data_IF_323967211783
#
_entry.id   IF_323967211783
#
_cell.length_a   1.000
_cell.length_b   1.000
_cell.length_c   1.000
_cell.angle_alpha   90.00
_cell.angle_beta   90.00
_cell.angle_gamma   90.00
#
_symmetry.space_group_name_H-M   'P 1'
#
loop_
_entity.id
_entity.type
_entity.pdbx_description
1 polymer ?
#
# COMPACT_ATOMS: atom_id res chain seq x y z
N UNK A 1 76.26 -46.09 -40.04
CA UNK A 1 77.55 -46.08 -39.06
C UNK A 1 77.98 -44.96 -38.76
N UNK A 2 78.47 -43.94 -37.94
CA UNK A 2 78.77 -42.95 -37.13
C UNK A 2 78.63 -42.00 -38.28
N UNK A 3 78.92 -40.56 -37.78
CA UNK A 3 78.37 -39.78 -36.42
C UNK A 3 79.24 -38.61 -36.26
N UNK A 4 78.39 -37.23 -36.59
CA UNK A 4 79.27 -35.58 -36.04
C UNK A 4 79.79 -35.01 -37.12
N UNK A 5 80.03 -33.95 -37.42
CA UNK A 5 80.46 -32.72 -36.39
C UNK A 5 79.56 -31.28 -36.41
N UNK A 6 78.83 -30.74 -35.60
CA UNK A 6 78.53 -28.48 -36.42
C UNK A 6 79.68 -28.01 -35.52
N UNK A 7 79.82 -26.74 -35.22
CA UNK A 7 78.89 -25.77 -35.87
C UNK A 7 79.44 -24.61 -36.33
N UNK A 8 78.42 -23.52 -37.77
CA UNK A 8 78.37 -22.12 -37.01
C UNK A 8 77.30 -21.23 -38.16
N UNK A 9 76.76 -20.55 -37.59
CA UNK A 9 76.02 -18.69 -37.96
C UNK A 9 75.73 -19.01 -38.85
N UNK A 10 74.18 -18.76 -39.27
CA UNK A 10 73.16 -17.54 -39.19
C UNK A 10 72.30 -17.75 -39.77
N UNK A 11 70.97 -18.16 -39.11
CA UNK A 11 69.40 -17.81 -39.39
C UNK A 11 68.95 -16.71 -39.31
N UNK A 12 68.85 -15.37 -40.37
CA UNK A 12 67.79 -14.58 -39.97
C UNK A 12 66.41 -15.39 -39.81
N UNK A 13 65.20 -15.42 -39.13
CA UNK A 13 64.19 -15.67 -39.03
C UNK A 13 63.57 -14.30 -39.05
N UNK A 14 63.03 -14.76 -40.31
CA UNK A 14 61.31 -13.77 -40.46
C UNK A 14 60.08 -14.29 -39.84
N UNK A 15 59.79 -13.07 -38.54
CA UNK A 15 58.95 -13.43 -37.92
C UNK A 15 57.00 -13.19 -37.84
N UNK A 16 56.35 -13.91 -37.98
CA UNK A 16 55.20 -13.09 -38.45
C UNK A 16 54.36 -11.91 -37.57
N UNK A 17 53.48 -11.21 -38.11
CA UNK A 17 52.40 -10.36 -37.48
C UNK A 17 51.93 -10.95 -37.12
N UNK A 18 51.92 -10.46 -35.78
CA UNK A 18 50.30 -10.74 -34.88
C UNK A 18 49.92 -9.87 -34.47
N UNK A 19 48.66 -9.26 -35.54
CA UNK A 19 47.88 -8.54 -35.08
C UNK A 19 47.24 -8.24 -33.54
N UNK A 20 47.79 -7.19 -32.46
CA UNK A 20 46.91 -7.43 -31.22
C UNK A 20 45.90 -6.27 -31.34
N UNK A 21 44.89 -6.94 -31.27
CA UNK A 21 43.47 -5.94 -31.18
C UNK A 21 43.32 -5.10 -29.85
N UNK A 22 44.03 -4.19 -29.67
CA UNK A 22 43.44 -3.89 -28.17
C UNK A 22 42.15 -2.83 -28.46
N UNK A 23 41.45 -3.61 -27.54
CA UNK A 23 40.06 -2.87 -27.24
C UNK A 23 40.34 -1.78 -26.04
N UNK A 24 40.90 -0.59 -26.31
CA UNK A 24 40.53 0.55 -25.17
C UNK A 24 38.81 0.42 -24.84
N UNK A 25 38.78 -0.56 -23.65
CA UNK A 25 37.66 -0.70 -22.90
C UNK A 25 37.29 0.82 -22.18
N UNK A 26 36.77 2.12 -22.17
CA UNK A 26 36.86 3.07 -21.57
C UNK A 26 35.60 2.71 -20.31
N UNK A 27 35.61 2.38 -19.42
CA UNK A 27 34.84 2.32 -18.31
C UNK A 27 34.43 3.47 -17.72
N UNK A 28 33.24 4.21 -18.75
CA UNK A 28 32.51 5.18 -18.20
C UNK A 28 32.12 4.40 -16.90
N UNK A 29 32.53 4.69 -15.39
CA UNK A 29 31.78 4.97 -14.63
C UNK A 29 30.86 5.69 -14.57
N UNK A 30 29.54 4.84 -15.00
CA UNK A 30 28.60 5.51 -14.58
C UNK A 30 28.43 5.26 -13.23
N UNK A 31 28.14 6.96 -12.44
CA UNK A 31 27.87 7.02 -11.65
C UNK A 31 26.08 6.32 -11.01
N UNK A 32 26.50 5.19 -10.67
CA UNK A 32 25.30 4.29 -9.90
C UNK A 32 24.83 5.44 -8.57
N UNK A 33 23.50 6.31 -8.79
CA UNK A 33 22.69 6.64 -8.17
C UNK A 33 22.41 5.53 -6.87
N UNK A 34 22.64 6.02 -5.89
CA UNK A 34 22.82 4.95 -4.60
C UNK A 34 21.72 4.34 -5.24
N UNK A 35 21.62 2.90 -4.81
CA UNK A 35 20.36 2.10 -4.68
C UNK A 35 19.33 2.35 -3.21
N UNK A 36 19.41 3.31 -2.27
CA UNK A 36 19.62 3.25 -1.20
C UNK A 36 17.90 4.11 -0.73
N UNK A 37 17.02 3.77 -0.48
CA UNK A 37 16.31 4.32 -0.02
C UNK A 37 16.21 6.07 1.31
N UNK A 38 15.42 6.42 0.76
CA UNK A 38 15.44 7.89 1.83
C UNK A 38 14.51 7.10 3.14
N UNK A 39 15.19 7.16 4.04
CA UNK A 39 14.53 6.63 5.57
C UNK A 39 14.10 7.52 6.05
N UNK A 40 13.22 8.13 6.52
CA UNK A 40 12.18 8.58 7.66
C UNK A 40 11.53 8.22 8.81
N UNK A 41 12.17 9.01 9.82
CA UNK A 41 11.19 8.81 11.15
C UNK A 41 10.42 10.24 11.86
N UNK A 42 9.53 9.54 12.70
CA UNK A 42 9.20 10.59 13.64
C UNK A 42 9.84 10.95 14.41
N UNK A 43 10.37 12.65 14.36
CA UNK A 43 11.30 13.26 15.15
C UNK A 43 11.16 13.25 16.63
N UNK A 44 9.89 12.83 17.21
CA UNK A 44 9.36 11.96 18.95
C UNK A 44 8.97 11.01 18.76
N UNK A 45 9.28 9.69 17.62
CA UNK A 45 9.22 8.56 17.61
C UNK A 45 9.34 7.61 19.07
N UNK A 46 8.59 6.87 20.00
CA UNK A 46 8.64 6.09 20.82
C UNK A 46 8.66 5.00 20.80
N UNK A 47 9.00 3.71 21.11
CA UNK A 47 8.66 2.30 21.16
C UNK A 47 6.98 2.13 20.94
N UNK A 48 6.82 0.88 20.35
CA UNK A 48 5.36 0.82 20.15
C UNK A 48 4.20 1.81 19.21
N UNK A 49 4.89 3.09 19.15
CA UNK A 49 4.02 4.09 18.60
C UNK A 49 3.08 3.57 16.86
N UNK A 50 4.08 2.63 16.29
CA UNK A 50 4.17 1.85 14.67
C UNK A 50 4.05 2.98 13.85
N UNK A 51 4.86 4.20 13.91
CA UNK A 51 5.13 5.04 12.70
C UNK A 51 5.63 4.38 11.16
N UNK A 52 4.61 4.39 10.38
CA UNK A 52 4.18 3.19 9.22
C UNK A 52 3.20 2.56 9.19
N UNK A 53 1.99 2.99 10.13
CA UNK A 53 1.13 1.92 10.09
C UNK A 53 0.72 2.22 9.20
N UNK A 54 0.18 3.12 8.57
CA UNK A 54 -0.49 3.88 6.90
C UNK A 54 0.02 4.92 6.62
N UNK A 55 0.48 5.06 5.04
CA UNK A 55 1.23 5.61 4.25
C UNK A 55 0.38 6.60 3.54
N UNK A 56 0.56 7.42 3.24
CA UNK A 56 -0.50 8.24 1.66
C UNK A 56 0.64 9.34 1.16
N UNK A 57 0.72 9.34 0.03
CA UNK A 57 1.89 10.47 -0.48
C UNK A 57 1.18 10.81 -2.20
N UNK A 58 1.23 12.45 -1.99
CA UNK A 58 0.59 13.22 -3.08
C UNK A 58 1.95 14.02 -3.41
N UNK A 59 2.49 13.97 -4.59
CA UNK A 59 3.48 14.73 -5.27
C UNK A 59 4.45 14.78 -4.08
N UNK A 60 5.03 16.34 -3.29
CA UNK A 60 6.18 16.52 -2.86
C UNK A 60 5.44 16.49 -1.46
N UNK A 61 4.62 16.07 -0.65
CA UNK A 61 3.31 15.79 0.58
C UNK A 61 3.67 14.06 0.58
N UNK A 62 3.95 14.13 2.04
CA UNK A 62 3.85 12.54 2.35
C UNK A 62 2.68 12.62 4.10
N UNK A 63 2.45 11.96 4.17
CA UNK A 63 1.15 11.59 5.18
C UNK A 63 1.79 10.00 6.19
N UNK A 64 1.87 10.04 7.40
CA UNK A 64 2.43 8.61 8.30
C UNK A 64 1.66 8.65 9.07
N UNK A 65 0.84 7.48 9.04
CA UNK A 65 0.06 7.19 10.70
C UNK A 65 0.88 6.29 11.85
N UNK A 66 0.57 6.72 12.80
CA UNK A 66 1.09 6.31 13.98
C UNK A 66 0.11 5.91 15.26
N UNK A 67 -0.45 4.84 14.43
CA UNK A 67 -2.11 4.84 15.71
C UNK A 67 -1.53 4.43 17.07
N UNK A 68 -0.92 4.05 17.41
CA UNK A 68 -0.55 4.07 18.62
C UNK A 68 0.71 5.22 19.21
N UNK A 69 0.70 5.92 18.56
CA UNK A 69 1.95 7.04 19.34
C UNK A 69 1.14 7.35 20.57
N UNK A 70 2.00 8.18 22.16
CA UNK A 70 1.46 8.54 22.82
C UNK A 70 1.04 10.08 23.36
N UNK A 71 -0.20 10.44 23.46
CA UNK A 71 0.10 11.91 23.69
C UNK A 71 0.27 12.39 25.59
N UNK A 72 1.16 13.07 26.03
CA UNK A 72 1.09 13.41 27.54
C UNK A 72 -0.17 14.17 27.54
N UNK A 73 -0.62 14.67 26.96
CA UNK A 73 -2.36 15.64 27.95
C UNK A 73 -3.30 14.08 27.36
N UNK A 74 -3.79 13.68 26.80
CA UNK A 74 -4.66 12.68 25.85
C UNK A 74 -4.83 11.75 26.32
N UNK A 75 -3.40 10.68 26.65
CA UNK A 75 -3.33 9.29 27.41
C UNK A 75 -2.35 8.51 26.61
N UNK A 76 -2.79 7.12 26.41
CA UNK A 76 -2.11 6.36 25.25
C UNK A 76 -2.76 5.94 24.68
N UNK A 77 -1.84 5.41 23.62
CA UNK A 77 -2.65 5.16 22.19
C UNK A 77 -3.55 6.05 21.62
N UNK A 78 -3.46 7.49 21.63
CA UNK A 78 -4.24 8.14 20.87
C UNK A 78 -4.13 8.41 19.71
N UNK A 79 -2.71 8.11 19.38
CA UNK A 79 -2.69 7.98 18.06
C UNK A 79 -2.04 9.43 17.27
N UNK A 80 -1.28 9.68 16.15
CA UNK A 80 -0.57 10.36 15.39
C UNK A 80 -0.76 10.26 14.15
N UNK A 81 -0.94 11.45 13.19
CA UNK A 81 -0.28 11.55 11.86
C UNK A 81 0.80 11.95 11.77
N UNK A 82 1.80 12.21 10.91
CA UNK A 82 2.90 12.88 10.58
C UNK A 82 3.37 13.43 8.96
N UNK A 83 3.25 14.81 8.20
CA UNK A 83 3.52 15.32 7.60
C UNK A 83 4.88 15.72 7.35
N UNK A 84 5.26 14.66 6.29
CA UNK A 84 7.06 15.21 5.77
C UNK A 84 6.92 15.90 4.14
N UNK A 85 7.69 17.15 3.91
CA UNK A 85 7.52 17.44 2.32
C UNK A 85 9.24 17.54 2.06
N UNK A 86 9.16 16.99 0.43
CA UNK A 86 10.16 17.50 0.09
C UNK A 86 10.53 18.56 -0.45
N UNK A 87 11.86 19.08 -0.48
CA UNK A 87 12.74 19.88 -0.38
C UNK A 87 13.86 19.52 -1.52
N UNK A 88 13.72 19.86 -2.68
CA UNK A 88 14.99 19.05 -4.01
C UNK A 88 14.60 17.75 -3.59
N UNK A 89 16.09 17.37 -3.08
CA UNK A 89 15.99 16.23 -2.49
C UNK A 89 15.98 15.27 -1.13
N UNK A 90 15.53 16.16 -0.29
CA UNK A 90 15.61 15.84 1.09
C UNK A 90 14.19 16.06 1.32
N UNK A 91 13.57 15.28 2.28
CA UNK A 91 12.18 15.39 3.12
C UNK A 91 12.65 15.14 4.97
N UNK A 92 11.83 16.30 5.22
CA UNK A 92 11.82 16.81 6.40
C UNK A 92 10.43 16.74 7.19
N UNK A 93 10.29 16.33 8.08
CA UNK A 93 8.63 16.38 8.94
C UNK A 93 8.44 17.82 9.08
N UNK A 94 7.59 18.13 8.53
CA UNK A 94 6.61 19.77 9.00
C UNK A 94 5.44 19.92 9.87
N UNK A 95 5.04 18.87 9.74
CA UNK A 95 4.03 19.15 11.12
C UNK A 95 4.23 17.65 11.62
N UNK A 96 3.50 17.37 13.18
CA UNK A 96 2.68 16.28 13.47
C UNK A 96 1.04 16.76 13.50
N UNK A 97 -0.05 16.22 13.39
CA UNK A 97 -1.13 16.14 13.85
C UNK A 97 -1.65 14.90 14.43
N UNK A 98 -2.61 15.59 15.33
CA UNK A 98 -3.50 15.21 16.94
C UNK A 98 -4.53 15.49 16.02
N UNK A 99 -5.77 14.56 16.71
CA UNK A 99 -7.01 14.82 16.82
C UNK A 99 -7.13 16.07 17.96
N UNK A 100 -8.24 17.22 17.41
CA UNK A 100 -8.36 18.38 18.43
C UNK A 100 -9.00 17.77 20.15
N UNK A 101 -9.63 16.41 19.84
CA UNK A 101 -10.91 16.04 20.46
C UNK A 101 -10.42 14.73 21.10
N UNK A 102 -9.17 13.84 21.22
CA UNK A 102 -8.74 12.59 20.70
C UNK A 102 -8.06 12.34 22.18
N UNK A 103 -9.11 11.13 22.54
CA UNK A 103 -8.90 10.04 23.68
C UNK A 103 -7.71 8.95 23.72
N UNK A 104 -7.56 8.48 25.11
CA UNK A 104 -7.15 7.46 24.92
C UNK A 104 -7.26 6.08 24.12
N UNK A 105 -6.85 5.81 23.01
CA UNK A 105 -7.57 4.66 22.57
C UNK A 105 -8.36 4.84 21.41
N UNK A 106 -8.21 6.16 21.19
CA UNK A 106 -9.09 6.16 19.78
C UNK A 106 -8.43 5.54 18.29
N UNK A 107 -7.15 5.58 18.56
CA UNK A 107 -6.22 5.39 17.40
C UNK A 107 -5.74 5.80 15.79
N UNK A 108 -6.33 7.40 16.50
CA UNK A 108 -6.08 8.21 14.94
C UNK A 108 -4.59 8.42 14.18
N UNK A 109 -4.51 8.13 12.94
CA UNK A 109 -3.07 7.46 12.36
C UNK A 109 -3.29 6.23 11.52
N UNK A 110 -4.43 5.35 12.08
CA UNK A 110 -4.83 4.14 11.91
C UNK A 110 -5.02 3.31 10.11
N UNK A 111 -5.56 4.94 9.71
CA UNK A 111 -5.45 4.86 8.00
C UNK A 111 -5.53 6.70 8.07
N UNK A 112 -4.29 6.53 6.47
CA UNK A 112 -3.94 8.28 6.15
C UNK A 112 -4.65 8.23 4.86
N UNK A 113 -5.14 9.68 4.45
CA UNK A 113 -4.95 9.64 2.84
C UNK A 113 -4.55 10.84 2.69
N UNK A 114 -4.11 11.01 1.38
CA UNK A 114 -3.88 12.73 1.15
C UNK A 114 -3.79 12.70 -0.08
N UNK A 115 -4.69 14.05 -0.51
CA UNK A 115 -4.52 14.38 -1.91
C UNK A 115 -4.30 16.18 -1.46
N UNK A 116 -2.88 16.43 -2.34
CA UNK A 116 -2.91 17.81 -2.61
C UNK A 116 -2.37 18.34 -1.02
N UNK A 117 -3.43 19.41 -0.97
CA UNK A 117 -3.37 20.37 0.45
C UNK A 117 -4.50 19.50 1.45
N UNK A 118 -5.09 18.44 1.23
CA UNK A 118 -6.14 17.65 2.24
C UNK A 118 -5.90 16.36 2.25
N UNK A 119 -5.57 16.38 3.72
CA UNK A 119 -4.99 14.73 4.31
C UNK A 119 -5.80 14.47 5.13
N UNK A 120 -6.67 12.83 4.82
CA UNK A 120 -7.84 12.77 6.11
C UNK A 120 -6.66 11.60 6.85
N UNK A 121 -7.28 11.45 8.15
CA UNK A 121 -6.88 10.71 9.21
C UNK A 121 -8.21 9.66 9.82
N UNK A 122 -8.42 8.68 9.81
CA UNK A 122 -9.11 7.57 10.94
C UNK A 122 -8.79 7.35 11.63
N UNK A 123 -9.29 7.44 12.41
CA UNK A 123 -9.46 7.03 14.51
C UNK A 123 -10.78 5.80 14.15
N UNK A 124 -10.19 4.64 13.79
CA UNK A 124 -11.45 3.39 14.10
C UNK A 124 -12.06 3.45 15.06
N UNK A 125 -11.32 3.53 16.26
CA UNK A 125 -11.73 2.80 17.90
C UNK A 125 -12.15 4.44 17.97
N UNK A 126 -12.26 5.73 17.73
CA UNK A 126 -12.84 6.75 18.15
C UNK A 126 -14.41 6.46 19.15
N UNK A 127 -14.65 6.77 19.88
CA UNK A 127 -15.96 6.84 20.85
C UNK A 127 -16.98 7.56 21.36
N UNK A 128 -16.94 8.54 20.45
CA UNK A 128 -18.19 9.55 20.38
C UNK A 128 -19.42 9.23 20.07
N UNK A 129 -19.63 7.63 19.21
CA UNK A 129 -21.18 7.34 18.71
C UNK A 129 -20.96 6.54 19.68
N UNK A 130 -20.57 5.67 20.32
CA UNK A 130 -20.64 4.17 20.84
C UNK A 130 -19.19 3.54 20.75
N UNK A 131 -18.66 2.64 21.94
CA UNK A 131 -16.91 2.22 22.14
C UNK A 131 -16.71 1.65 20.69
N UNK A 132 -15.70 1.97 20.25
CA UNK A 132 -15.20 2.00 18.91
C UNK A 132 -16.01 2.16 17.57
N UNK A 133 -17.17 3.33 17.72
CA UNK A 133 -17.58 3.66 16.82
C UNK A 133 -16.75 4.32 15.64
N UNK A 134 -15.68 4.69 16.29
CA UNK A 134 -14.67 5.24 14.68
C UNK A 134 -15.22 6.92 13.88
N UNK A 135 -14.36 7.23 13.65
CA UNK A 135 -14.42 8.39 13.03
C UNK A 135 -13.64 9.28 12.22
N UNK A 136 -13.26 10.26 11.46
CA UNK A 136 -12.20 10.48 10.25
C UNK A 136 -12.45 12.19 10.33
N UNK A 137 -10.66 12.35 10.24
CA UNK A 137 -10.30 13.55 10.66
C UNK A 137 -10.16 14.21 9.57
N UNK A 138 -10.70 15.70 8.75
CA UNK A 138 -9.92 16.40 7.62
C UNK A 138 -9.13 17.37 7.97
N UNK A 139 -8.00 17.46 7.66
CA UNK A 139 -7.30 18.68 7.54
C UNK A 139 -7.00 19.24 6.42
N UNK A 140 -6.75 20.39 6.60
CA UNK A 140 -6.06 21.41 5.58
C UNK A 140 -4.96 22.39 5.29
N UNK A 141 -3.83 22.38 4.20
CA UNK A 141 -2.64 23.19 4.44
C UNK A 141 -3.42 24.66 4.19
N UNK A 142 -2.56 25.05 4.37
CA UNK A 142 -2.32 26.74 4.64
C UNK A 142 -0.78 27.39 4.42
N UNK A 143 0.17 27.47 3.01
CA UNK A 143 1.44 27.31 3.75
C UNK A 143 1.79 26.32 4.17
N UNK A 144 2.36 26.49 5.14
CA UNK A 144 2.70 25.11 6.06
C UNK A 144 2.37 24.98 7.07
N UNK A 145 1.26 25.53 7.26
CA UNK A 145 0.39 25.39 8.73
C UNK A 145 -0.91 24.21 8.33
N UNK A 146 -1.22 23.23 9.08
CA UNK A 146 -2.52 22.29 8.54
C UNK A 146 -3.56 22.21 9.51
N UNK A 147 -4.12 22.87 9.71
CA UNK A 147 -5.61 23.09 10.57
C UNK A 147 -6.77 21.89 10.47
N UNK A 148 -7.14 21.70 10.96
CA UNK A 148 -8.06 20.38 11.37
C UNK A 148 -9.46 21.20 11.04
N UNK A 149 -10.13 20.71 9.86
CA UNK A 149 -11.32 21.55 9.24
C UNK A 149 -12.29 20.80 9.40
N UNK A 150 -12.63 19.56 9.94
CA UNK A 150 -14.03 18.57 10.60
C UNK A 150 -13.35 17.47 10.70
N UNK A 151 -14.19 17.00 11.21
CA UNK A 151 -14.56 15.45 12.16
C UNK A 151 -15.78 14.89 11.57
N UNK A 152 -16.06 13.59 11.09
CA UNK A 152 -16.77 13.22 10.60
C UNK A 152 -16.59 11.73 11.45
N UNK A 153 -18.35 11.38 11.56
CA UNK A 153 -18.78 10.34 11.88
C UNK A 153 -20.08 10.07 11.30
N UNK A 154 -20.28 8.67 11.62
CA UNK A 154 -21.66 7.88 11.03
C UNK A 154 -22.70 8.29 11.85
N UNK A 155 -23.97 8.42 10.90
CA UNK A 155 -25.05 9.69 11.75
C UNK A 155 -25.40 8.52 11.93
N UNK A 156 -25.61 7.56 11.95
CA UNK A 156 -26.04 5.82 12.75
C UNK A 156 -25.29 5.48 13.28
N UNK A 157 -23.67 6.12 13.19
CA UNK A 157 -22.83 4.89 14.09
C UNK A 157 -23.39 4.51 15.33
N UNK A 158 -22.51 3.15 15.50
CA UNK A 158 -22.65 2.27 17.02
C UNK A 158 -21.60 1.80 17.23
N UNK A 159 -21.53 1.24 18.69
CA UNK A 159 -20.38 0.69 19.36
C UNK A 159 -19.86 -0.57 18.27
N UNK A 160 -18.67 -0.36 18.00
CA UNK A 160 -17.45 -1.55 16.80
C UNK A 160 -18.06 -0.85 16.07
N UNK A 161 -18.78 -0.66 15.09
CA UNK A 161 -18.93 -0.38 13.61
C UNK A 161 -17.73 0.25 13.08
N UNK A 162 -16.61 0.70 13.57
CA UNK A 162 -15.01 1.00 13.28
C UNK A 162 -14.90 2.25 12.16
N UNK A 163 -15.98 2.73 11.70
CA UNK A 163 -15.93 4.19 11.09
C UNK A 163 -14.81 5.04 10.95
N UNK A 164 -14.31 5.15 9.58
CA UNK A 164 -12.32 5.20 9.40
C UNK A 164 -11.58 4.87 9.00
N UNK A 165 -12.02 2.86 9.09
CA UNK A 165 -10.85 1.94 8.97
C UNK A 165 -10.39 1.86 7.65
N UNK A 166 -11.44 2.55 6.40
CA UNK A 166 -10.89 2.61 5.79
C UNK A 166 -10.76 4.12 4.65
N UNK A 167 -10.28 4.90 3.91
CA UNK A 167 -10.51 5.86 3.27
C UNK A 167 -10.08 5.77 1.78
N UNK A 168 -11.14 6.53 1.11
CA UNK A 168 -10.57 7.09 -0.07
C UNK A 168 -11.04 8.58 -0.73
N UNK A 169 -10.53 9.12 -1.23
CA UNK A 169 -10.51 10.32 -1.56
C UNK A 169 -10.67 10.64 -3.00
N UNK A 170 -11.40 11.63 -3.72
CA UNK A 170 -11.03 12.54 -5.18
C UNK A 170 -11.97 13.26 -5.73
N UNK A 171 -11.54 14.45 -5.94
CA UNK A 171 -12.13 15.62 -6.13
C UNK A 171 -13.18 16.24 -5.37
N UNK A 172 -13.97 16.36 -4.85
CA UNK A 172 -15.19 16.26 -4.25
C UNK A 172 -16.17 15.28 -3.33
N UNK A 173 -15.20 14.10 -3.72
CA UNK A 173 -16.24 12.60 -2.86
C UNK A 173 -15.50 12.38 -2.39
N UNK A 174 -15.71 12.13 -0.95
CA UNK A 174 -15.05 11.47 0.29
C UNK A 174 -16.19 10.21 0.70
N UNK A 175 -15.23 8.83 0.33
CA UNK A 175 -15.66 7.52 1.01
C UNK A 175 -15.30 7.04 2.06
N UNK A 176 -15.85 6.37 3.23
CA UNK A 176 -15.55 6.03 4.55
C UNK A 176 -16.27 4.80 4.70
N UNK A 177 -15.38 3.88 4.78
CA UNK A 177 -15.72 1.70 5.40
C UNK A 177 -16.10 2.39 6.98
N UNK A 178 -17.15 1.67 7.20
CA UNK A 178 -17.20 0.91 8.40
C UNK A 178 -17.86 -0.41 8.52
N UNK A 179 -16.81 -1.19 8.83
CA UNK A 179 -16.76 -2.57 7.89
C UNK A 179 -17.21 -3.58 8.45
N UNK A 180 -17.73 -3.17 10.31
CA UNK A 180 -18.21 -3.60 11.59
C UNK A 180 -19.69 -3.37 11.53
N UNK A 181 -20.30 -2.76 10.65
CA UNK A 181 -21.59 -2.15 10.48
C UNK A 181 -22.21 -3.36 10.78
N UNK A 182 -23.42 -3.40 11.21
CA UNK A 182 -24.18 -4.78 11.50
C UNK A 182 -26.07 -4.59 10.39
N UNK A 183 -25.96 -3.24 9.44
CA UNK A 183 -27.20 -3.22 8.65
C UNK A 183 -27.80 -4.43 7.83
N UNK A 184 -26.72 -5.27 7.67
CA UNK A 184 -27.42 -6.31 7.06
C UNK A 184 -26.51 -7.52 7.74
N UNK A 185 -26.53 -7.87 8.81
CA UNK A 185 -26.09 -8.66 9.52
C UNK A 185 -25.21 -8.59 10.54
N UNK A 186 -24.62 -9.37 11.03
CA UNK A 186 -23.32 -8.90 12.54
C UNK A 186 -22.22 -8.41 11.43
N UNK A 187 -21.38 -7.85 11.66
CA UNK A 187 -20.07 -7.10 10.63
C UNK A 187 -20.21 -7.74 9.26
N UNK A 188 -21.76 -6.77 8.56
CA UNK A 188 -22.30 -7.33 6.95
C UNK A 188 -21.26 -5.82 6.87
N UNK A 189 -21.06 -4.86 7.12
CA UNK A 189 -20.07 -3.82 6.84
C UNK A 189 -20.80 -2.53 5.74
N UNK A 190 -20.81 -1.20 6.18
CA UNK A 190 -20.89 -0.10 5.07
C UNK A 190 -20.27 0.71 4.66
N UNK A 191 -20.17 1.35 3.75
CA UNK A 191 -19.78 2.28 3.04
C UNK A 191 -20.08 3.84 3.16
N UNK A 192 -19.75 4.94 3.45
CA UNK A 192 -19.90 6.77 3.59
C UNK A 192 -19.59 7.04 2.61
N UNK A 193 -20.26 7.54 1.52
CA UNK A 193 -20.29 8.74 0.49
C UNK A 193 -20.65 10.11 1.02
N UNK A 194 -19.79 10.95 0.67
CA UNK A 194 -19.37 12.22 1.78
C UNK A 194 -19.36 12.87 0.07
N UNK A 195 -20.23 13.78 0.10
CA UNK A 195 -19.53 15.51 -0.89
C UNK A 195 -19.17 16.31 -0.24
N UNK A 196 -17.89 17.05 -1.01
CA UNK A 196 -17.82 18.71 -0.07
C UNK A 196 -18.83 19.54 -0.64
N UNK A 197 -18.87 20.31 0.61
CA UNK A 197 -19.95 21.69 1.10
C UNK A 197 -18.95 22.74 1.09
N UNK A 198 -19.84 23.75 0.78
CA UNK A 198 -19.08 25.27 1.14
C UNK A 198 -18.26 25.37 2.55
N UNK A 199 -18.95 24.94 3.45
CA UNK A 199 -17.91 24.78 4.83
C UNK A 199 -18.19 23.54 5.64
N UNK A 200 -18.19 22.59 4.67
CA UNK A 200 -18.07 20.74 5.15
C UNK A 200 -18.47 19.99 4.68
N UNK A 201 -19.12 18.99 4.94
CA UNK A 201 -19.15 17.46 4.26
C UNK A 201 -20.92 17.11 4.59
N UNK A 202 -21.48 16.53 3.11
CA UNK A 202 -22.56 16.60 3.42
C UNK A 202 -22.46 14.60 3.31
N UNK A 203 -23.27 13.80 3.76
CA UNK A 203 -23.49 13.03 3.95
C UNK A 203 -24.36 12.27 2.32
N UNK A 204 -24.14 12.17 1.15
CA UNK A 204 -24.70 11.76 0.25
C UNK A 204 -25.94 10.42 0.12
N UNK A 205 -25.05 9.29 0.37
CA UNK A 205 -25.78 7.96 0.79
C UNK A 205 -24.58 6.91 1.95
N UNK A 206 -25.12 6.01 2.40
CA UNK A 206 -24.81 5.35 3.17
C UNK A 206 -24.93 3.86 1.87
N UNK A 207 -23.93 2.69 1.70
CA UNK A 207 -24.00 2.00 0.82
C UNK A 207 -23.42 0.62 1.43
N UNK A 208 -24.62 -0.61 1.40
CA UNK A 208 -24.56 -1.83 1.56
C UNK A 208 -24.34 -2.76 0.65
N UNK A 209 -23.64 -3.60 0.78
CA UNK A 209 -23.66 -5.52 -0.47
C UNK A 209 -25.05 -5.85 -0.31
N UNK A 210 -25.62 -5.65 -1.56
CA UNK A 210 -27.07 -5.56 -1.79
C UNK A 210 -27.00 -7.24 -1.62
N UNK A 211 -26.69 -8.03 -1.17
CA UNK A 211 -26.02 -9.40 -0.74
C UNK A 211 -25.59 -9.76 0.42
N UNK A 212 -24.97 -8.85 1.13
CA UNK A 212 -24.72 -8.63 2.39
C UNK A 212 -25.02 -9.84 2.94
N UNK A 213 -24.20 -9.92 4.02
CA UNK A 213 -24.56 -11.16 5.14
C UNK A 213 -23.57 -10.87 6.03
N UNK A 214 -24.00 -11.66 7.59
CA UNK A 214 -23.18 -11.62 8.28
C UNK A 214 -21.68 -12.18 8.04
N UNK A 215 -20.73 -11.18 8.60
CA UNK A 215 -19.44 -11.41 8.78
C UNK A 215 -18.56 -11.02 7.76
N UNK A 216 -19.61 -10.66 6.42
CA UNK A 216 -18.69 -10.34 4.94
C UNK A 216 -17.47 -9.22 5.02
N UNK A 217 -17.77 -7.94 6.02
CA UNK A 217 -16.97 -7.05 6.29
C UNK A 217 -16.64 -5.78 5.36
N UNK A 218 -17.94 -6.04 4.74
CA UNK A 218 -17.53 -4.75 4.08
C UNK A 218 -17.40 -3.36 3.83
N UNK A 219 -16.49 -2.62 3.31
CA UNK A 219 -15.76 -1.41 3.22
C UNK A 219 -14.32 -1.56 4.18
N UNK A 220 -13.90 -2.96 4.34
CA UNK A 220 -12.79 -3.14 5.03
C UNK A 220 -11.65 -2.52 4.04
N UNK A 221 -11.58 -2.34 2.59
CA UNK A 221 -10.74 -1.52 1.89
C UNK A 221 -11.98 -0.91 1.07
N UNK A 222 -11.52 0.48 0.30
CA UNK A 222 -12.32 1.53 -0.69
C UNK A 222 -10.80 1.43 -1.64
N UNK A 223 -11.12 1.65 -2.87
CA UNK A 223 -10.67 2.56 -3.83
C UNK A 223 -11.67 3.73 -4.34
N UNK A 224 -11.10 4.95 -5.04
CA UNK A 224 -12.30 5.68 -5.76
C UNK A 224 -11.45 6.60 -6.93
N UNK A 225 -11.97 6.15 -7.92
CA UNK A 225 -11.31 7.60 -8.92
C UNK A 225 -12.79 7.90 -9.91
N UNK A 226 -12.65 8.93 -10.29
CA UNK A 226 -13.78 9.52 -11.20
C UNK A 226 -15.38 8.95 -10.77
N UNK A 227 -15.73 8.44 -11.08
CA UNK A 227 -17.44 7.86 -11.12
C UNK A 227 -17.70 6.25 -10.41
N UNK A 228 -15.89 5.86 -10.06
CA UNK A 228 -15.54 4.20 -10.07
C UNK A 228 -15.22 3.95 -8.32
N UNK A 229 -16.01 3.16 -7.53
CA UNK A 229 -15.88 2.92 -6.32
C UNK A 229 -15.87 1.31 -6.47
N UNK A 230 -14.78 1.39 -6.03
CA UNK A 230 -14.08 -0.09 -5.40
C UNK A 230 -14.37 -0.47 -4.48
N UNK A 231 -15.30 -1.53 -3.55
CA UNK A 231 -15.24 -2.04 -1.55
C UNK A 231 -15.09 -3.28 -1.64
N UNK A 232 -14.07 -4.08 -0.57
CA UNK A 232 -13.54 -5.08 -0.04
C UNK A 232 -14.76 -5.90 0.36
N UNK A 233 -15.16 -6.65 0.58
CA UNK A 233 -15.66 -7.47 1.49
C UNK A 233 -14.87 -8.98 1.56
N UNK A 234 -13.86 -8.91 2.58
CA UNK A 234 -12.58 -9.97 2.92
C UNK A 234 -13.07 -11.44 3.28
N UNK A 235 -13.99 -11.28 3.62
CA UNK A 235 -14.28 -12.47 4.53
C UNK A 235 -15.81 -13.23 3.54
N UNK A 236 -16.27 -12.81 2.56
CA UNK A 236 -17.31 -12.97 1.67
C UNK A 236 -17.38 -14.40 1.58
N UNK A 237 -18.60 -14.78 1.76
CA UNK A 237 -18.63 -16.15 1.13
C UNK A 237 -19.19 -16.87 -0.30
N UNK A 238 -18.98 -16.21 -1.27
CA UNK A 238 -19.64 -16.38 -2.34
C UNK A 238 -19.10 -17.62 -3.37
N UNK A 239 -17.67 -17.67 -2.86
CA UNK A 239 -16.53 -18.42 -3.48
C UNK A 239 -16.45 -19.62 -2.84
N UNK A 240 -16.21 -19.62 -2.01
CA UNK A 240 -15.73 -20.30 -0.89
C UNK A 240 -15.73 -20.02 0.58
N UNK A 241 -15.59 -20.15 1.99
CA UNK A 241 -15.85 -19.52 2.88
C UNK A 241 -14.74 -18.58 3.56
N UNK A 242 -14.99 -17.72 3.59
CA UNK A 242 -14.15 -16.40 3.80
C UNK A 242 -13.14 -16.38 2.97
N UNK A 243 -13.80 -16.29 1.62
CA UNK A 243 -12.71 -16.64 0.03
C UNK A 243 -12.35 -14.92 0.24
N UNK A 244 -13.87 -14.26 0.09
CA UNK A 244 -13.61 -12.78 0.02
C UNK A 244 -14.37 -12.27 -1.55
N UNK A 245 -14.70 -10.90 -1.65
CA UNK A 245 -15.10 -10.54 -2.59
C UNK A 245 -14.52 -9.31 -2.60
N UNK A 246 -15.08 -8.62 -3.72
CA UNK A 246 -14.67 -6.88 -4.54
C UNK A 246 -15.99 -6.48 -4.95
N UNK A 247 -16.86 -5.34 -4.70
CA UNK A 247 -17.83 -4.67 -5.44
C UNK A 247 -17.44 -3.58 -5.98
N UNK A 248 -17.44 -3.55 -7.56
CA UNK A 248 -17.55 -2.44 -8.20
C UNK A 248 -18.79 -1.43 -8.43
N UNK A 249 -18.79 -0.39 -8.21
CA UNK A 249 -20.37 0.09 -8.10
C UNK A 249 -19.67 1.71 -8.49
N UNK A 250 -20.48 2.19 -9.60
CA UNK A 250 -20.51 3.03 -10.38
C UNK A 250 -21.66 4.38 -9.85
N UNK A 251 -21.44 5.67 -10.47
CA UNK A 251 -22.13 6.89 -10.04
C UNK A 251 -22.86 7.36 -11.22
N UNK A 252 -23.89 7.54 -11.44
CA UNK A 252 -24.57 7.86 -13.01
C UNK A 252 -25.43 9.04 -12.34
N UNK A 253 -25.79 10.18 -12.71
CA UNK A 253 -26.73 10.85 -12.19
C UNK A 253 -27.40 11.54 -10.69
N UNK A 254 -25.56 11.29 -10.32
CA UNK A 254 -25.70 11.46 -8.53
C UNK A 254 -26.01 9.95 -7.85
N UNK A 255 -26.62 8.78 -8.66
CA UNK A 255 -27.08 7.50 -7.92
C UNK A 255 -25.92 6.54 -8.34
N UNK A 256 -25.13 5.89 -7.38
CA UNK A 256 -24.67 4.81 -7.18
C UNK A 256 -25.55 3.61 -7.24
N UNK A 257 -24.92 2.52 -8.26
CA UNK A 257 -24.92 1.18 -8.14
C UNK A 257 -24.23 0.15 -8.28
N UNK A 258 -24.30 -1.38 -8.23
CA UNK A 258 -23.26 -1.92 -8.65
C UNK A 258 -23.00 -2.42 -10.27
N UNK A 259 -22.38 -2.02 -10.32
CA UNK A 259 -21.64 -2.89 -11.91
C UNK A 259 -21.11 -4.38 -11.73
N UNK A 260 -20.35 -4.48 -11.04
CA UNK A 260 -19.98 -5.97 -11.22
C UNK A 260 -19.34 -6.50 -9.28
N UNK A 261 -19.47 -7.60 -9.48
CA UNK A 261 -18.81 -8.40 -8.16
C UNK A 261 -17.86 -9.13 -8.27
N UNK A 262 -16.66 -8.68 -8.16
CA UNK A 262 -15.60 -9.33 -8.44
C UNK A 262 -14.72 -10.39 -7.47
N UNK A 263 -14.45 -11.98 -8.00
CA UNK A 263 -13.89 -12.32 -6.99
C UNK A 263 -12.66 -13.29 -7.71
N UNK A 264 -11.61 -13.99 -7.01
CA UNK A 264 -10.68 -14.54 -7.38
C UNK A 264 -11.02 -16.01 -8.63
N UNK A 265 -10.93 -16.43 -9.63
CA UNK A 265 -10.96 -17.07 -10.37
C UNK A 265 -10.27 -18.65 -9.72
N UNK A 266 -9.44 -18.64 -8.98
CA UNK A 266 -8.92 -19.53 -7.91
C UNK A 266 -9.54 -19.53 -6.77
N UNK A 267 -10.14 -18.29 -5.88
CA UNK A 267 -10.57 -18.30 -5.20
C UNK A 267 -10.93 -19.22 -4.20
N UNK A 268 -10.32 -19.95 -2.90
CA UNK A 268 -10.78 -20.42 -2.10
C UNK A 268 -10.73 -20.05 -0.56
N UNK A 269 -11.07 -21.24 0.46
CA UNK A 269 -11.36 -20.97 1.60
C UNK A 269 -10.07 -19.69 2.14
N UNK A 270 -10.45 -18.56 3.16
CA UNK A 270 -9.90 -18.05 3.63
C UNK A 270 -8.55 -17.25 2.88
N UNK A 271 -8.75 -17.24 1.25
CA UNK A 271 -7.66 -17.09 0.46
C UNK A 271 -7.39 -14.93 0.97
N UNK A 272 -8.75 -14.66 1.43
CA UNK A 272 -9.17 -12.84 1.88
C UNK A 272 -8.99 -12.37 0.99
N UNK A 273 -9.38 -12.48 -0.33
CA UNK A 273 -9.56 -11.55 -1.35
C UNK A 273 -10.13 -10.42 -1.60
N UNK A 274 -9.58 -9.07 -1.22
CA UNK A 274 -10.69 -7.99 -1.29
C UNK A 274 -10.00 -6.95 -0.22
N UNK A 275 -9.51 -8.01 0.84
CA UNK A 275 -8.72 -7.49 1.99
C UNK A 275 -7.93 -5.83 2.13
N UNK A 276 -7.46 -5.33 0.82
CA UNK A 276 -6.91 -4.14 -0.16
C UNK A 276 -7.26 -4.36 -1.36
N UNK A 277 -7.44 -2.67 -2.02
CA UNK A 277 -7.73 -2.39 -3.33
C UNK A 277 -6.97 -1.33 -3.61
N UNK A 278 -6.49 -1.44 -4.85
CA UNK A 278 -6.21 -0.21 -5.58
C UNK A 278 -6.49 0.14 -6.76
N UNK A 279 -7.06 1.34 -6.87
CA UNK A 279 -7.81 1.96 -8.62
C UNK A 279 -7.65 2.30 -9.02
N UNK A 280 -6.54 2.32 -10.60
CA UNK A 280 -6.10 3.22 -11.57
C UNK A 280 -6.51 3.09 -12.95
N UNK A 281 -7.87 3.98 -12.73
CA UNK A 281 -8.34 4.13 -14.06
C UNK A 281 -9.60 2.83 -14.35
N UNK A 282 -9.27 2.11 -15.45
CA UNK A 282 -10.13 0.96 -15.96
C UNK A 282 -9.18 -0.40 -14.70
N UNK A 283 -8.41 -0.04 -14.10
CA UNK A 283 -7.43 -1.14 -13.70
C UNK A 283 -7.61 -1.35 -11.87
N UNK A 284 -7.87 -2.20 -11.88
CA UNK A 284 -8.16 -3.09 -9.85
C UNK A 284 -6.96 -3.51 -9.70
N UNK A 285 -6.29 -3.95 -9.03
CA UNK A 285 -5.71 -4.38 -7.92
C UNK A 285 -6.25 -5.01 -6.80
N UNK A 286 -5.95 -6.23 -6.67
CA UNK A 286 -6.94 -6.83 -5.33
C UNK A 286 -6.03 -7.41 -4.65
N UNK A 287 -5.79 -7.71 -3.53
CA UNK A 287 -4.72 -8.71 -2.42
C UNK A 287 -5.39 -9.79 -1.86
N UNK A 288 -5.54 -11.10 -2.17
CA UNK A 288 -5.71 -12.12 -0.85
C UNK A 288 -4.26 -12.57 -0.43
N UNK A 289 -4.12 -12.09 0.36
CA UNK A 289 -2.57 -12.18 1.61
C UNK A 289 -2.92 -13.90 2.18
N UNK A 290 -3.86 -14.36 2.10
CA UNK A 290 -3.75 -15.88 2.89
C UNK A 290 -4.46 -16.90 1.22
N UNK A 291 -3.81 -16.49 0.16
CA UNK A 291 -4.01 -17.23 -0.67
C UNK A 291 -2.88 -18.53 -0.87
N UNK A 292 -3.18 -19.28 -1.18
CA UNK A 292 -2.24 -20.28 -0.97
C UNK A 292 -1.93 -20.69 -2.30
N UNK A 293 -0.75 -21.00 -2.58
CA UNK A 293 0.07 -21.40 -4.11
C UNK A 293 0.36 -22.76 -4.07
N UNK A 294 0.26 -23.58 -5.17
CA UNK A 294 0.74 -25.11 -5.45
C UNK A 294 2.83 -25.19 -5.83
N UNK A 295 2.99 -23.83 -5.50
CA UNK A 295 4.54 -23.75 -5.65
C UNK A 295 5.28 -23.30 -4.34
N UNK A 296 4.87 -21.81 -4.29
CA UNK A 296 5.29 -21.02 -3.31
C UNK A 296 4.69 -21.46 -2.03
N UNK A 297 3.83 -22.23 -1.53
CA UNK A 297 2.76 -23.10 -0.53
C UNK A 297 1.72 -22.24 0.24
N UNK A 298 1.56 -22.97 1.44
CA UNK A 298 0.52 -22.24 2.09
C UNK A 298 0.51 -20.60 2.64
N UNK A 299 -0.33 -19.93 2.60
CA UNK A 299 -0.56 -18.18 2.88
C UNK A 299 0.47 -17.71 2.09
N UNK A 300 1.30 -18.35 0.95
CA UNK A 300 2.17 -17.01 0.62
C UNK A 300 1.55 -16.02 0.05
N UNK A 301 0.10 -16.16 -0.66
CA UNK A 301 -0.54 -14.75 -0.74
C UNK A 301 -0.11 -14.62 -2.23
N UNK A 302 -1.17 -13.46 -2.66
CA UNK A 302 -1.36 -13.53 -3.93
C UNK A 302 -1.78 -11.61 -4.43
N UNK A 303 -1.82 -11.54 -5.42
CA UNK A 303 -2.44 -10.35 -5.86
C UNK A 303 -3.25 -10.69 -7.62
N UNK A 304 -4.09 -9.90 -7.67
CA UNK A 304 -5.24 -10.34 -8.84
C UNK A 304 -5.45 -9.00 -9.39
N UNK A 305 -5.26 -8.90 -11.00
CA UNK A 305 -5.30 -7.07 -11.44
C UNK A 305 -6.98 -8.00 -12.19
N UNK A 306 -7.60 -6.93 -12.27
CA UNK A 306 -8.50 -7.21 -13.01
C UNK A 306 -8.75 -5.70 -13.55
N UNK A 307 -9.13 -6.06 -15.34
CA UNK A 307 -9.39 -4.79 -16.31
C UNK A 307 -11.13 -4.29 -16.61
N UNK A 308 -11.33 -3.34 -16.34
CA UNK A 308 -12.92 -2.92 -17.67
C UNK A 308 -12.68 -2.74 -19.11
N UNK A 309 -13.49 -3.07 -19.79
CA UNK A 309 -14.05 -2.96 -21.36
C UNK A 309 -15.33 -2.66 -21.21
N UNK A 310 -15.33 -1.30 -21.13
CA UNK A 310 -17.02 -1.08 -20.73
C UNK A 310 -17.76 -1.03 -19.95
N UNK A 311 -18.71 -1.95 -19.13
CA UNK A 311 -19.21 -2.34 -18.01
C UNK A 311 -18.52 -3.57 -18.17
N UNK A 312 -17.78 -4.66 -18.59
CA UNK A 312 -17.36 -5.86 -17.99
C UNK A 312 -15.77 -5.84 -17.27
N UNK A 313 -15.79 -6.40 -16.43
CA UNK A 313 -14.31 -6.60 -15.46
C UNK A 313 -14.02 -7.80 -15.61
N UNK A 314 -12.70 -8.24 -16.06
CA UNK A 314 -12.15 -9.48 -16.16
C UNK A 314 -10.72 -9.29 -15.62
N UNK A 315 -10.71 -10.56 -14.76
CA UNK A 315 -9.19 -10.95 -13.96
C UNK A 315 -8.48 -10.76 -15.31
N UNK A 316 -7.33 -10.23 -15.60
CA UNK A 316 -6.39 -10.36 -16.11
C UNK A 316 -4.87 -10.77 -15.97
N UNK A 317 -4.54 -10.72 -14.87
CA UNK A 317 -3.64 -11.57 -13.98
C UNK A 317 -3.77 -12.30 -12.56
N UNK A 318 -2.90 -12.69 -11.93
CA UNK A 318 -2.92 -13.46 -11.07
C UNK A 318 -1.71 -12.78 -10.63
N UNK A 319 -0.34 -12.21 -9.72
CA UNK A 319 0.30 -12.17 -9.54
C UNK A 319 0.82 -12.72 -8.40
N UNK A 320 2.25 -13.33 -8.19
CA UNK A 320 3.22 -14.20 -6.98
C UNK A 320 4.45 -13.65 -6.86
N UNK A 321 4.95 -13.62 -5.82
CA UNK A 321 5.91 -13.34 -5.34
C UNK A 321 7.21 -14.12 -6.22
N UNK A 322 8.09 -13.93 -7.03
CA UNK A 322 8.94 -14.51 -7.81
C UNK A 322 10.23 -15.54 -7.06
N UNK A 323 9.56 -15.49 -5.85
CA UNK A 323 10.99 -16.44 -4.85
C UNK A 323 10.16 -16.50 -3.47
N UNK A 324 8.81 -16.45 -3.34
CA UNK A 324 7.80 -16.58 -2.52
C UNK A 324 7.31 -18.01 -1.71
N UNK A 325 7.69 -17.78 -0.60
CA UNK A 325 7.49 -19.23 0.65
C UNK A 325 5.98 -18.77 1.24
N UNK A 326 6.14 -20.11 1.95
CA UNK A 326 4.88 -20.03 2.77
C UNK A 326 4.72 -19.14 3.98
N UNK A 327 3.41 -18.54 3.92
CA UNK A 327 3.36 -17.56 5.36
C UNK A 327 4.38 -16.39 4.65
N UNK A 328 4.78 -16.13 3.29
CA UNK A 328 5.17 -14.29 3.49
C UNK A 328 3.89 -13.61 3.48
N UNK A 329 2.62 -13.55 2.55
CA UNK A 329 1.77 -12.98 3.08
C UNK A 329 1.85 -11.81 2.07
N UNK A 330 2.57 -12.26 0.36
CA UNK A 330 2.23 -11.53 -0.49
C UNK A 330 1.20 -10.45 -0.82
N UNK A 331 1.03 -9.42 -0.78
CA UNK A 331 -0.49 -8.93 -1.18
C UNK A 331 -0.75 -8.39 0.09
N UNK A 332 0.28 -8.37 1.04
CA UNK A 332 -0.36 -7.94 2.55
C UNK A 332 -0.65 -6.27 2.38
N UNK A 333 0.04 -5.34 1.52
CA UNK A 333 -0.28 -3.48 0.88
C UNK A 333 -0.03 -3.73 -0.21
N UNK A 334 -0.79 -3.45 -1.11
CA UNK A 334 -0.52 -3.00 -2.74
C UNK A 334 -0.63 -1.73 -2.67
N UNK A 335 -0.24 -1.53 -4.12
CA UNK A 335 -0.05 0.21 -4.32
C UNK A 335 -0.16 0.08 -5.99
N UNK A 336 -1.30 0.96 -6.62
CA UNK A 336 -1.55 0.46 -8.16
C UNK A 336 -1.05 2.28 -8.40
N UNK A 337 -0.36 2.64 -10.10
CA UNK A 337 -0.17 3.77 -10.49
C UNK A 337 -0.08 3.37 -11.89
N UNK A 338 -1.08 3.77 -12.73
CA UNK A 338 -0.75 3.48 -14.01
C UNK A 338 -0.96 1.75 -14.57
N UNK A 339 0.82 1.61 -14.79
CA UNK A 339 1.06 0.23 -15.94
C UNK A 339 2.12 -0.22 -14.20
N UNK A 340 1.96 0.43 -13.41
CA UNK A 340 2.79 0.53 -12.02
C UNK A 340 2.33 -0.42 -10.73
N UNK A 341 2.90 -1.62 -10.40
CA UNK A 341 2.22 -2.23 -9.04
C UNK A 341 3.30 -1.84 -7.80
N UNK A 342 3.30 -2.35 -7.32
CA UNK A 342 4.09 -2.67 -6.11
C UNK A 342 2.81 -3.14 -4.88
N UNK A 343 4.03 -4.17 -4.05
CA UNK A 343 3.26 -5.17 -3.68
C UNK A 343 4.19 -5.86 -2.22
N UNK A 344 3.60 -5.80 -1.82
CA UNK A 344 4.15 -6.23 -0.05
C UNK A 344 4.23 -7.61 0.69
N UNK A 345 5.15 -8.20 0.40
CA UNK A 345 4.97 -9.22 0.89
C UNK A 345 5.90 -9.57 3.10
N UNK A 346 5.07 -9.26 4.08
CA UNK A 346 5.46 -8.00 4.90
C UNK A 346 6.42 -9.30 6.16
N UNK A 347 6.13 -10.55 5.63
CA UNK A 347 6.64 -11.73 6.76
C UNK A 347 7.88 -12.79 5.84
N UNK A 348 8.33 -11.98 4.61
CA UNK A 348 9.25 -12.68 3.60
C UNK A 348 10.84 -12.38 4.05
N UNK A 349 11.48 -13.47 4.41
CA UNK A 349 12.60 -13.77 5.26
C UNK A 349 13.80 -13.31 4.59
N UNK A 350 13.92 -12.22 3.56
CA UNK A 350 15.47 -12.55 2.97
C UNK A 350 16.87 -11.87 3.71
N UNK A 351 15.97 -11.13 4.90
CA UNK A 351 17.24 -10.50 5.58
C UNK A 351 16.95 -10.43 7.05
N UNK A 352 16.69 -11.91 7.04
CA UNK A 352 15.72 -12.44 8.51
C UNK A 352 14.70 -12.58 8.65
N UNK A 353 14.13 -13.76 9.88
CA UNK A 353 12.93 -14.60 10.15
C UNK A 353 11.63 -12.92 9.82
N UNK A 354 10.93 -13.04 9.27
CA UNK A 354 9.56 -11.83 9.11
C UNK A 354 10.43 -10.47 8.90
N UNK A 355 11.69 -10.49 8.14
CA UNK A 355 12.32 -8.59 8.05
C UNK A 355 11.22 -8.15 6.85
N UNK A 356 10.19 -9.21 6.09
CA UNK A 356 9.79 -8.60 4.82
C UNK A 356 10.18 -7.70 4.01
N UNK A 357 9.40 -7.95 2.54
CA UNK A 357 10.07 -7.12 1.17
C UNK A 357 8.70 -6.11 0.26
N UNK A 358 8.79 -5.81 -0.79
CA UNK A 358 8.37 -5.72 -1.54
C UNK A 358 8.66 -5.68 -2.92
N UNK A 359 7.87 -6.29 -3.91
CA UNK A 359 7.97 -6.36 -5.03
C UNK A 359 7.52 -4.97 -6.29
N UNK A 360 8.59 -4.43 -7.43
CA UNK A 360 7.35 -3.99 -8.28
C UNK A 360 7.27 -4.72 -9.93
N UNK A 361 6.00 -4.80 -10.17
CA UNK A 361 5.33 -5.31 -11.10
C UNK A 361 4.88 -4.24 -12.01
N UNK A 362 5.73 -4.12 -13.55
CA UNK A 362 4.70 -3.10 -14.65
C UNK A 362 4.33 -4.24 -15.53
N UNK A 363 3.11 -3.38 -16.11
CA UNK A 363 2.42 -4.05 -17.53
C UNK A 363 2.85 -3.35 -18.65
N UNK A 364 3.13 -4.62 -19.72
CA UNK A 364 3.07 -4.17 -20.90
C UNK A 364 2.19 -4.66 -21.68
N UNK A 365 1.44 -4.35 -22.31
CA UNK A 365 0.01 -4.66 -23.14
C UNK A 365 -1.00 -5.35 -21.85
N UNK A 366 -1.12 -6.81 -22.40
CA UNK A 366 -1.86 -7.85 -21.44
C UNK A 366 -1.00 -8.26 -19.92
N UNK A 367 0.02 -8.22 -20.83
CA UNK A 367 1.36 -9.03 -19.47
C UNK A 367 2.08 -7.66 -18.56
N UNK A 368 1.91 -8.40 -17.16
CA UNK A 368 2.35 -8.44 -16.34
C UNK A 368 3.74 -9.21 -15.95
N UNK A 369 5.12 -7.89 -15.12
CA UNK A 369 6.11 -8.77 -15.18
C UNK A 369 7.21 -8.30 -13.95
N UNK A 370 7.64 -8.93 -13.25
CA UNK A 370 7.95 -8.37 -11.73
C UNK A 370 9.53 -7.77 -12.27
N UNK A 371 9.58 -6.30 -12.25
CA UNK A 371 11.02 -5.82 -12.63
C UNK A 371 12.17 -5.81 -11.93
N UNK A 372 11.95 -5.84 -10.18
CA UNK A 372 12.02 -5.51 -9.06
C UNK A 372 11.78 -6.33 -7.68
N UNK A 373 13.02 -6.68 -6.95
CA UNK A 373 12.30 -6.53 -5.43
C UNK A 373 13.40 -5.33 -4.59
N UNK A 374 12.30 -4.82 -3.74
CA UNK A 374 12.54 -3.92 -2.84
C UNK A 374 13.20 -4.08 -1.79
N UNK A 375 13.85 -4.00 -0.82
CA UNK A 375 14.49 -4.11 0.83
C UNK A 375 15.12 -2.94 1.23
N UNK A 376 15.61 -3.08 2.39
CA UNK A 376 16.25 -1.89 2.74
C UNK A 376 17.56 -2.32 3.44
N UNK A 377 18.91 -1.42 3.34
CA UNK A 377 20.27 -1.55 3.68
C UNK A 377 20.32 -2.08 5.30
N UNK A 378 19.02 -1.91 6.35
CA UNK A 378 19.40 -2.12 7.42
C UNK A 378 18.05 -2.89 7.67
N UNK A 379 17.57 -3.59 6.79
CA UNK A 379 16.72 -4.28 7.28
C UNK A 379 17.07 -5.32 8.07
N UNK A 380 16.13 -5.80 9.18
CA UNK A 380 16.39 -6.77 9.64
C UNK A 380 15.53 -7.31 10.14
N UNK A 381 14.93 -8.82 10.46
CA UNK A 381 14.26 -10.04 11.52
C UNK A 381 13.17 -8.94 12.19
N UNK A 382 11.99 -9.17 11.58
CA UNK A 382 10.70 -8.90 12.48
C UNK A 382 10.23 -6.96 12.07
N UNK A 383 11.26 -7.01 11.20
CA UNK A 383 10.90 -5.12 10.69
C UNK A 383 9.13 -5.08 9.86
N UNK A 384 9.21 -6.02 9.50
CA UNK A 384 7.75 -6.36 8.79
C UNK A 384 7.73 -5.26 7.98
N UNK A 385 8.86 -5.41 6.77
CA UNK A 385 8.99 -3.85 5.68
C UNK A 385 7.51 -4.25 4.31
N UNK A 386 7.07 -3.51 3.73
CA UNK A 386 5.75 -4.04 3.16
C UNK A 386 4.13 -3.88 3.96
N UNK A 387 4.92 -3.35 5.13
CA UNK A 387 3.17 -3.15 5.82
C UNK A 387 1.95 -3.06 5.74
N UNK A 388 2.65 -0.86 5.27
CA UNK A 388 1.67 -0.35 4.57
C UNK A 388 2.77 0.45 3.07
N UNK A 389 1.89 0.62 2.14
CA UNK A 389 2.54 1.26 1.03
C UNK A 389 1.64 2.29 0.16
N UNK A 390 2.25 3.52 -0.72
CA UNK A 390 1.55 4.55 -1.46
C UNK A 390 2.55 4.85 -2.76
N UNK A 391 1.81 5.11 -3.91
CA UNK A 391 2.70 5.63 -5.28
C UNK A 391 1.98 6.75 -5.54
N UNK A 392 3.02 7.95 -5.73
CA UNK A 392 2.93 8.92 -6.50
C UNK A 392 3.67 8.99 -7.48
N UNK A 393 3.62 9.33 -8.90
CA UNK A 393 4.07 10.19 -9.49
C UNK A 393 5.58 8.95 -9.54
N UNK A 394 5.60 7.71 -9.52
CA UNK A 394 6.55 7.08 -9.53
C UNK A 394 7.80 7.36 -8.08
N UNK A 395 7.01 7.94 -7.41
CA UNK A 395 7.77 7.40 -5.67
C UNK A 395 6.87 6.53 -5.36
N UNK A 396 7.76 5.30 -4.81
CA UNK A 396 6.93 4.23 -3.65
C UNK A 396 7.39 4.88 -2.15
N UNK A 397 6.56 4.96 -1.18
CA UNK A 397 6.86 4.81 0.20
C UNK A 397 6.51 3.26 0.85
N UNK A 398 7.20 2.79 1.85
CA UNK A 398 7.20 1.62 1.79
C UNK A 398 7.25 1.45 3.34
N UNK A 399 6.30 1.28 3.92
CA UNK A 399 6.40 0.91 6.06
C UNK A 399 6.90 -0.30 6.13
N UNK A 400 7.79 0.23 7.65
CA UNK A 400 8.12 -1.18 8.03
C UNK A 400 7.62 -0.56 9.45
N UNK A 401 7.02 -1.17 10.22
CA UNK A 401 6.14 -0.55 11.28
C UNK A 401 6.88 -0.90 12.56
N UNK A 402 7.26 -2.10 12.34
CA UNK A 402 8.69 -2.62 13.73
C UNK A 402 9.87 -2.22 13.60
N UNK A 403 10.52 -1.37 12.79
CA UNK A 403 11.57 -1.37 12.28
C UNK A 403 12.07 0.28 13.33
N UNK A 404 12.95 0.39 13.91
CA UNK A 404 13.65 1.57 15.48
C UNK A 404 13.76 1.37 16.39
N UNK A 405 14.49 0.59 17.28
CA UNK A 405 13.97 0.21 18.75
C UNK A 405 13.08 -1.24 18.74
N UNK A 406 12.32 -0.86 19.86
CA UNK A 406 10.96 -2.16 19.88
C UNK A 406 9.92 -1.27 19.25
N UNK A 407 10.01 -1.08 17.60
CA UNK A 407 8.29 -1.14 16.99
C UNK A 407 7.86 0.41 17.32
N UNK A 408 9.02 1.41 16.99
CA UNK A 408 8.95 2.48 16.85
C UNK A 408 8.00 2.85 14.94
N UNK A 409 8.71 2.35 14.59
CA UNK A 409 8.38 2.43 13.06
C UNK A 409 9.36 2.94 12.14
N UNK A 410 9.26 3.08 10.71
CA UNK A 410 9.52 3.78 10.24
C UNK A 410 9.47 3.36 8.33
N UNK A 411 9.55 4.58 7.56
CA UNK A 411 8.86 4.96 6.06
C UNK A 411 10.53 4.53 4.95
N UNK A 412 10.12 4.11 4.10
CA UNK A 412 11.28 4.26 2.87
C UNK A 412 11.12 5.14 1.66
N UNK A 413 11.47 5.67 1.34
CA UNK A 413 11.15 6.06 -0.21
C UNK A 413 11.94 5.68 -1.56
N UNK A 414 11.40 4.76 -2.67
CA UNK A 414 11.90 3.96 -3.51
C UNK A 414 11.53 5.09 -4.82
N UNK A 415 12.61 5.10 -5.96
CA UNK A 415 12.54 5.89 -7.18
C UNK A 415 12.23 4.43 -7.78
N UNK A 416 11.01 4.06 -8.68
CA UNK A 416 10.21 3.23 -9.15
C UNK A 416 9.91 3.46 -10.85
N UNK A 417 10.24 5.09 -11.07
CA UNK A 417 10.02 5.14 -12.37
C UNK A 417 10.98 4.73 -13.35
N UNK A 418 12.09 4.23 -12.70
CA UNK A 418 13.59 3.65 -13.26
C UNK A 418 13.11 2.00 -14.22
N UNK A 419 12.30 1.41 -13.47
CA UNK A 419 11.42 0.20 -14.29
C UNK A 419 10.03 0.47 -15.43
N UNK A 420 9.89 2.01 -15.47
CA UNK A 420 8.92 2.24 -16.81
C UNK A 420 9.15 1.17 -17.59
#
# INVERSE_FOLDING_TARGET
MQDFIRPSSNKIHFMGVVMALLLSLTLAAGATASDQAVKLLAHDGAPEDFFGFDVAISGDTLVVGALKSDDDIKGVDTGSAYIFTRDGNTWGQQAKLVAADGRAGDTFGGKVFLSGDTAIIGASHDDDKGIDSGAAYIFTRKGTTWNQQAKITATDGMAGDAFGQSIAFAGDTLVIGAPHDNDRGDNSGSVYVFTRANTGWDLQTKLTAADGAAGDVFGISVAYSDDTLVVGADLNDEKALNAGAVYVLTRSGGHWSQQAKLTAADGAETDIFGVRVALSGDTVLISARRDDDDVMGIDSGSAYVFTRSGTTWRQQAKLTASDGAANDRFGRSIALEGNIAVIGAMLHDQKGPDAGTAYVFTRSGEAWQQKTKLTTADGAAGNAFGWSMALSNGAAVIAARHDHGTGSGAVYLFDVRRWQ
#
